data_IF_610673977188
#
_entry.id   IF_610673977188
#
_cell.length_a   1.000
_cell.length_b   1.000
_cell.length_c   1.000
_cell.angle_alpha   90.00
_cell.angle_beta   90.00
_cell.angle_gamma   90.00
#
_symmetry.space_group_name_H-M   'P 1'
#
loop_
_entity.id
_entity.type
_entity.pdbx_description
1 polymer ?
2 polymer ?
3 water ?
#
# COMPACT_ATOMS: atom_id res chain seq x y z
N UNK A 4 2.65 -14.27 10.09
CA UNK A 4 3.07 -12.87 10.39
C UNK A 4 2.64 -11.97 9.22
N UNK A 5 1.47 -11.33 9.37
CA UNK A 5 0.98 -10.21 8.54
C UNK A 5 0.56 -10.60 7.12
N UNK A 6 0.67 -11.86 6.73
CA UNK A 6 0.23 -12.23 5.42
C UNK A 6 -1.27 -11.93 5.31
N UNK A 7 -2.06 -12.23 6.34
CA UNK A 7 -3.50 -12.21 6.21
C UNK A 7 -3.98 -10.77 5.96
N UNK A 8 -3.49 -9.84 6.76
CA UNK A 8 -3.96 -8.46 6.61
C UNK A 8 -3.62 -7.92 5.20
N UNK A 9 -2.45 -8.28 4.67
CA UNK A 9 -2.08 -7.85 3.34
C UNK A 9 -3.00 -8.54 2.32
N UNK A 10 -3.17 -9.86 2.46
CA UNK A 10 -3.88 -10.64 1.47
C UNK A 10 -5.33 -10.16 1.38
N UNK A 11 -5.99 -9.94 2.53
CA UNK A 11 -7.38 -9.49 2.51
C UNK A 11 -7.52 -8.08 1.93
N UNK A 12 -6.53 -7.23 2.20
CA UNK A 12 -6.53 -5.87 1.67
C UNK A 12 -6.43 -5.87 0.13
N UNK A 13 -5.46 -6.62 -0.39
CA UNK A 13 -5.18 -6.63 -1.83
C UNK A 13 -6.35 -7.31 -2.54
N UNK A 14 -6.93 -8.35 -1.94
CA UNK A 14 -8.06 -9.00 -2.54
C UNK A 14 -9.23 -8.01 -2.73
N UNK A 15 -9.49 -7.24 -1.69
CA UNK A 15 -10.49 -6.18 -1.71
C UNK A 15 -10.21 -5.11 -2.76
N UNK A 16 -8.99 -4.58 -2.80
CA UNK A 16 -8.62 -3.54 -3.80
C UNK A 16 -8.82 -4.05 -5.23
N UNK A 17 -8.53 -5.33 -5.47
CA UNK A 17 -8.59 -5.83 -6.82
C UNK A 17 -10.05 -6.07 -7.19
N UNK A 18 -10.82 -6.61 -6.24
CA UNK A 18 -12.22 -6.83 -6.40
C UNK A 18 -12.96 -5.50 -6.70
N UNK A 19 -12.53 -4.40 -6.08
CA UNK A 19 -13.09 -3.11 -6.36
C UNK A 19 -12.85 -2.66 -7.80
N UNK A 20 -11.86 -3.23 -8.48
CA UNK A 20 -11.59 -2.86 -9.86
C UNK A 20 -12.11 -3.94 -10.83
N UNK A 21 -12.86 -4.92 -10.33
CA UNK A 21 -13.43 -5.94 -11.18
C UNK A 21 -12.51 -7.13 -11.40
N UNK A 22 -11.46 -7.30 -10.58
CA UNK A 22 -10.56 -8.46 -10.69
C UNK A 22 -10.66 -9.39 -9.46
N UNK A 23 -10.80 -10.69 -9.72
CA UNK A 23 -10.84 -11.72 -8.65
C UNK A 23 -9.44 -12.32 -8.48
N UNK A 24 -8.96 -12.48 -7.23
CA UNK A 24 -7.56 -12.91 -7.03
C UNK A 24 -7.36 -14.09 -6.04
N UNK A 25 -7.65 -13.85 -4.74
CA UNK A 25 -7.42 -14.82 -3.62
C UNK A 25 -5.96 -14.81 -3.16
N UNK A 41 -5.62 -8.37 13.12
CA UNK A 41 -5.96 -9.82 13.14
C UNK A 41 -7.49 -10.02 13.02
N UNK A 42 -8.33 -9.47 13.92
CA UNK A 42 -9.79 -9.76 13.81
C UNK A 42 -10.46 -8.83 12.78
N UNK A 43 -11.70 -9.14 12.37
CA UNK A 43 -12.32 -8.53 11.22
C UNK A 43 -12.49 -7.01 11.39
N UNK A 44 -12.64 -6.50 12.62
CA UNK A 44 -12.83 -5.06 12.77
C UNK A 44 -11.60 -4.30 12.25
N UNK A 45 -10.40 -4.87 12.41
CA UNK A 45 -9.16 -4.29 11.89
C UNK A 45 -9.23 -4.24 10.35
N UNK A 46 -9.58 -5.37 9.72
CA UNK A 46 -9.59 -5.45 8.24
C UNK A 46 -10.62 -4.46 7.68
N UNK A 47 -11.77 -4.38 8.34
CA UNK A 47 -12.84 -3.42 7.93
C UNK A 47 -12.36 -1.98 8.04
N UNK A 48 -11.66 -1.65 9.14
CA UNK A 48 -11.30 -0.27 9.40
C UNK A 48 -10.29 0.14 8.34
N UNK A 49 -9.35 -0.78 8.05
CA UNK A 49 -8.29 -0.53 7.08
C UNK A 49 -8.90 -0.32 5.69
N UNK A 50 -9.86 -1.17 5.33
CA UNK A 50 -10.57 -1.01 4.04
C UNK A 50 -11.17 0.38 3.96
N UNK A 51 -11.86 0.79 5.04
CA UNK A 51 -12.59 2.03 5.03
C UNK A 51 -11.59 3.19 4.98
N UNK A 52 -10.49 3.11 5.75
CA UNK A 52 -9.53 4.16 5.79
C UNK A 52 -8.88 4.35 4.41
N UNK A 53 -8.44 3.25 3.82
CA UNK A 53 -7.86 3.21 2.48
C UNK A 53 -8.79 3.79 1.43
N UNK A 54 -10.04 3.37 1.49
CA UNK A 54 -11.08 3.88 0.56
C UNK A 54 -11.25 5.41 0.71
N UNK A 55 -11.29 5.92 1.95
CA UNK A 55 -11.45 7.35 2.21
C UNK A 55 -10.23 8.11 1.67
N UNK A 56 -9.04 7.54 1.86
CA UNK A 56 -7.82 8.14 1.45
C UNK A 56 -7.75 8.23 -0.07
N UNK A 57 -8.08 7.14 -0.74
CA UNK A 57 -8.02 7.16 -2.20
C UNK A 57 -9.13 8.05 -2.78
N UNK A 58 -10.27 8.17 -2.09
CA UNK A 58 -11.31 9.06 -2.58
C UNK A 58 -10.88 10.52 -2.43
N UNK A 59 -10.27 10.85 -1.30
CA UNK A 59 -9.93 12.20 -1.00
C UNK A 59 -8.82 12.65 -1.95
N UNK A 60 -7.90 11.73 -2.28
CA UNK A 60 -6.75 12.05 -3.11
C UNK A 60 -6.87 11.35 -4.47
N UNK A 61 -8.08 11.35 -5.03
CA UNK A 61 -8.39 10.61 -6.26
C UNK A 61 -7.51 11.05 -7.43
N UNK A 62 -7.40 12.35 -7.67
CA UNK A 62 -6.58 12.83 -8.79
C UNK A 62 -5.11 12.48 -8.58
N UNK A 63 -4.56 12.67 -7.37
CA UNK A 63 -3.19 12.31 -7.06
C UNK A 63 -2.96 10.82 -7.37
N UNK A 64 -3.88 9.98 -6.88
CA UNK A 64 -3.76 8.53 -7.08
C UNK A 64 -3.85 8.16 -8.56
N UNK A 65 -4.76 8.80 -9.31
CA UNK A 65 -4.92 8.48 -10.76
C UNK A 65 -3.63 8.84 -11.50
N UNK A 66 -3.06 10.00 -11.17
CA UNK A 66 -1.85 10.41 -11.84
C UNK A 66 -0.67 9.51 -11.43
N UNK A 67 -0.60 9.14 -10.14
CA UNK A 67 0.46 8.24 -9.65
C UNK A 67 0.35 6.89 -10.37
N UNK A 68 -0.88 6.38 -10.53
CA UNK A 68 -1.09 5.09 -11.21
C UNK A 68 -0.53 5.16 -12.63
N UNK A 69 -0.83 6.28 -13.30
CA UNK A 69 -0.44 6.60 -14.68
C UNK A 69 1.07 6.63 -14.84
N UNK A 70 1.74 7.40 -13.99
CA UNK A 70 3.15 7.70 -14.10
C UNK A 70 4.03 6.56 -13.60
N UNK A 71 3.48 5.68 -12.77
CA UNK A 71 4.22 4.58 -12.21
C UNK A 71 4.83 3.78 -13.36
N UNK A 72 6.13 3.47 -13.25
CA UNK A 72 6.80 2.56 -14.16
C UNK A 72 6.80 1.17 -13.51
N UNK A 73 6.47 0.14 -14.31
CA UNK A 73 6.23 -1.17 -13.83
C UNK A 73 6.55 -2.21 -14.90
N UNK A 74 7.56 -3.03 -14.59
CA UNK A 74 7.88 -4.29 -15.30
C UNK A 74 8.36 -5.32 -14.30
N UNK A 75 8.43 -6.62 -14.66
CA UNK A 75 8.93 -7.63 -13.74
C UNK A 75 10.31 -7.29 -13.15
N UNK A 76 11.20 -6.77 -13.99
CA UNK A 76 12.55 -6.51 -13.59
C UNK A 76 12.72 -5.25 -12.77
N UNK A 77 11.78 -4.31 -12.85
CA UNK A 77 11.89 -3.06 -12.07
C UNK A 77 10.94 -3.03 -10.85
N UNK A 78 9.94 -3.91 -10.79
CA UNK A 78 8.86 -3.77 -9.79
C UNK A 78 9.40 -3.80 -8.36
N UNK A 79 10.29 -4.74 -8.04
CA UNK A 79 10.82 -4.89 -6.68
C UNK A 79 11.50 -3.59 -6.22
N UNK A 80 12.36 -3.05 -7.09
CA UNK A 80 13.10 -1.82 -6.78
C UNK A 80 12.11 -0.65 -6.67
N UNK A 81 11.07 -0.59 -7.51
CA UNK A 81 10.11 0.50 -7.44
C UNK A 81 9.39 0.50 -6.08
N UNK A 82 8.85 -0.67 -5.69
CA UNK A 82 8.17 -0.81 -4.43
C UNK A 82 9.09 -0.39 -3.28
N UNK A 83 10.30 -0.97 -3.21
CA UNK A 83 11.23 -0.69 -2.12
C UNK A 83 11.54 0.80 -2.02
N UNK A 84 11.83 1.45 -3.14
CA UNK A 84 12.19 2.85 -3.14
C UNK A 84 11.03 3.72 -2.64
N UNK A 85 9.83 3.56 -3.23
CA UNK A 85 8.66 4.29 -2.78
C UNK A 85 8.47 4.14 -1.28
N UNK A 86 8.46 2.89 -0.79
CA UNK A 86 8.11 2.63 0.57
C UNK A 86 9.22 3.16 1.50
N UNK A 87 10.49 3.06 1.09
CA UNK A 87 11.59 3.66 1.91
C UNK A 87 11.40 5.19 2.03
N UNK A 88 11.00 5.85 0.94
CA UNK A 88 10.80 7.32 0.97
C UNK A 88 9.55 7.66 1.82
N UNK A 89 8.48 6.85 1.67
CA UNK A 89 7.26 7.08 2.42
C UNK A 89 7.55 7.15 3.93
N UNK A 90 8.46 6.29 4.41
CA UNK A 90 8.71 6.14 5.88
C UNK A 90 10.04 6.75 6.33
N UNK A 91 10.65 7.59 5.49
CA UNK A 91 11.96 8.21 5.69
C UNK A 91 11.98 8.98 7.03
N UNK A 92 10.85 9.60 7.37
CA UNK A 92 10.72 10.49 8.52
C UNK A 92 10.03 9.79 9.69
N UNK A 93 9.86 8.47 9.61
CA UNK A 93 9.17 7.75 10.65
C UNK A 93 7.80 7.22 10.22
N UNK A 94 7.25 6.39 11.12
CA UNK A 94 6.02 5.69 10.89
C UNK A 94 4.90 6.41 11.64
N UNK A 95 3.71 6.46 11.02
CA UNK A 95 2.50 6.81 11.73
C UNK A 95 1.35 6.17 10.96
N UNK A 96 0.15 6.17 11.53
CA UNK A 96 -0.95 5.42 10.97
C UNK A 96 -1.28 5.93 9.57
N UNK A 97 -1.21 7.25 9.35
CA UNK A 97 -1.60 7.79 8.06
C UNK A 97 -0.69 7.29 6.94
N UNK A 98 0.58 7.13 7.30
CA UNK A 98 1.60 6.61 6.39
C UNK A 98 1.41 5.12 6.17
N UNK A 99 0.94 4.41 7.21
CA UNK A 99 0.66 2.98 7.09
C UNK A 99 -0.53 2.79 6.12
N UNK A 100 -1.55 3.61 6.24
CA UNK A 100 -2.69 3.55 5.29
C UNK A 100 -2.24 3.82 3.85
N UNK A 101 -1.33 4.78 3.65
CA UNK A 101 -0.85 5.12 2.33
C UNK A 101 -0.06 3.96 1.74
N UNK A 102 0.74 3.32 2.60
CA UNK A 102 1.49 2.12 2.28
C UNK A 102 0.57 1.06 1.68
N UNK A 103 -0.48 0.71 2.44
CA UNK A 103 -1.45 -0.28 1.97
C UNK A 103 -2.08 0.17 0.66
N UNK A 104 -2.46 1.43 0.56
CA UNK A 104 -3.09 1.93 -0.67
C UNK A 104 -2.10 1.90 -1.83
N UNK A 105 -0.82 2.15 -1.58
CA UNK A 105 0.15 2.13 -2.67
C UNK A 105 0.37 0.69 -3.16
N UNK A 106 0.40 -0.27 -2.23
CA UNK A 106 0.44 -1.69 -2.60
C UNK A 106 -0.75 -2.06 -3.48
N UNK A 107 -1.90 -1.50 -3.16
CA UNK A 107 -3.10 -1.70 -3.95
C UNK A 107 -2.96 -1.13 -5.35
N UNK A 108 -2.47 0.12 -5.45
CA UNK A 108 -2.23 0.75 -6.73
C UNK A 108 -1.31 -0.11 -7.59
N UNK A 109 -0.21 -0.62 -7.03
CA UNK A 109 0.73 -1.38 -7.81
C UNK A 109 0.09 -2.67 -8.32
N UNK A 110 -0.74 -3.30 -7.47
CA UNK A 110 -1.39 -4.54 -7.84
C UNK A 110 -2.42 -4.28 -8.95
N UNK A 111 -3.19 -3.21 -8.83
CA UNK A 111 -4.24 -2.87 -9.81
C UNK A 111 -3.56 -2.56 -11.14
N UNK A 112 -2.49 -1.77 -11.10
CA UNK A 112 -1.76 -1.41 -12.32
C UNK A 112 -1.15 -2.67 -12.94
N UNK A 113 -0.60 -3.56 -12.12
CA UNK A 113 -0.04 -4.81 -12.60
C UNK A 113 -1.08 -5.57 -13.44
N UNK A 114 -2.30 -5.67 -12.93
CA UNK A 114 -3.33 -6.40 -13.63
C UNK A 114 -3.71 -5.63 -14.90
N UNK A 115 -3.92 -4.33 -14.78
CA UNK A 115 -4.23 -3.38 -15.87
C UNK A 115 -3.27 -3.54 -17.06
N UNK A 116 -1.99 -3.73 -16.73
CA UNK A 116 -0.94 -3.70 -17.72
C UNK A 116 -0.56 -5.10 -18.19
N UNK A 117 -1.40 -6.12 -17.89
CA UNK A 117 -1.21 -7.50 -18.25
C UNK A 117 0.07 -8.08 -17.64
N UNK A 118 0.32 -7.75 -16.37
CA UNK A 118 1.45 -8.23 -15.61
C UNK A 118 0.94 -8.79 -14.28
N UNK A 119 -0.18 -9.51 -14.32
CA UNK A 119 -0.87 -9.92 -13.10
C UNK A 119 -0.03 -10.88 -12.26
N UNK A 120 0.96 -11.53 -12.88
CA UNK A 120 1.88 -12.39 -12.19
C UNK A 120 2.56 -11.64 -11.02
N UNK A 121 2.71 -10.31 -11.11
CA UNK A 121 3.34 -9.47 -10.06
C UNK A 121 2.52 -9.38 -8.78
N UNK A 122 1.21 -9.58 -8.85
CA UNK A 122 0.36 -9.36 -7.65
C UNK A 122 0.88 -10.15 -6.45
N UNK A 123 1.15 -11.44 -6.66
CA UNK A 123 1.61 -12.33 -5.61
C UNK A 123 2.91 -11.81 -5.00
N UNK A 124 3.81 -11.31 -5.86
CA UNK A 124 5.08 -10.83 -5.38
C UNK A 124 4.87 -9.55 -4.53
N UNK A 125 4.01 -8.65 -5.00
CA UNK A 125 3.81 -7.37 -4.32
C UNK A 125 3.24 -7.67 -2.93
N UNK A 126 2.28 -8.60 -2.85
CA UNK A 126 1.66 -8.95 -1.59
C UNK A 126 2.73 -9.46 -0.61
N UNK A 127 3.68 -10.24 -1.12
CA UNK A 127 4.75 -10.79 -0.29
C UNK A 127 5.69 -9.69 0.18
N UNK A 128 6.02 -8.74 -0.69
CA UNK A 128 6.88 -7.64 -0.33
C UNK A 128 6.20 -6.80 0.75
N UNK A 129 4.89 -6.58 0.59
CA UNK A 129 4.16 -5.82 1.59
C UNK A 129 4.19 -6.52 2.96
N UNK A 130 4.01 -7.87 2.98
CA UNK A 130 3.93 -8.59 4.24
C UNK A 130 5.32 -8.54 4.90
N UNK A 131 6.38 -8.72 4.11
CA UNK A 131 7.76 -8.67 4.62
C UNK A 131 8.03 -7.30 5.25
N UNK A 132 7.62 -6.24 4.54
CA UNK A 132 7.87 -4.87 5.01
C UNK A 132 7.14 -4.63 6.34
N UNK A 133 5.88 -5.03 6.42
CA UNK A 133 5.15 -4.98 7.70
C UNK A 133 5.92 -5.72 8.80
N UNK A 134 6.30 -6.97 8.52
CA UNK A 134 6.94 -7.83 9.47
C UNK A 134 8.26 -7.24 9.96
N UNK A 135 9.09 -6.75 9.04
CA UNK A 135 10.45 -6.37 9.33
C UNK A 135 10.61 -4.89 9.68
N UNK A 136 9.70 -4.04 9.22
CA UNK A 136 9.94 -2.60 9.32
C UNK A 136 8.79 -1.81 9.96
N UNK A 137 7.58 -2.36 10.02
CA UNK A 137 6.48 -1.61 10.65
C UNK A 137 6.07 -2.21 11.98
N UNK A 138 6.39 -3.49 12.17
CA UNK A 138 5.94 -4.25 13.33
C UNK A 138 6.36 -3.55 14.63
N UNK A 139 7.59 -3.05 14.71
CA UNK A 139 8.06 -2.47 15.98
C UNK A 139 7.25 -1.21 16.34
N UNK A 140 7.07 -0.32 15.37
CA UNK A 140 6.28 0.87 15.59
C UNK A 140 4.84 0.50 15.97
N UNK A 141 4.26 -0.49 15.30
CA UNK A 141 2.86 -0.82 15.56
C UNK A 141 2.76 -1.36 16.98
N UNK A 142 3.66 -2.28 17.31
CA UNK A 142 3.68 -2.92 18.64
C UNK A 142 3.83 -1.88 19.77
N UNK A 143 4.66 -0.87 19.55
CA UNK A 143 5.04 0.11 20.54
C UNK A 143 4.05 1.28 20.58
N UNK A 144 3.00 1.25 19.74
CA UNK A 144 2.04 2.36 19.68
C UNK A 144 0.62 1.83 19.77
N UNK A 145 0.44 0.76 20.56
CA UNK A 145 -0.86 0.22 20.97
C UNK A 145 -1.42 -0.89 20.07
N UNK A 146 -0.70 -1.26 19.01
CA UNK A 146 -1.16 -2.25 18.05
C UNK A 146 -2.32 -1.77 17.18
N UNK A 147 -2.83 -2.69 16.36
CA UNK A 147 -3.94 -2.45 15.47
C UNK A 147 -5.20 -1.98 16.22
N UNK A 148 -5.35 -2.35 17.49
CA UNK A 148 -6.47 -1.88 18.27
C UNK A 148 -6.45 -0.35 18.31
N UNK A 149 -5.27 0.24 18.48
CA UNK A 149 -5.14 1.68 18.48
C UNK A 149 -5.59 2.25 17.14
N UNK A 150 -5.24 1.59 16.04
CA UNK A 150 -5.65 2.03 14.72
C UNK A 150 -7.18 2.07 14.64
N UNK A 151 -7.82 1.02 15.15
CA UNK A 151 -9.27 0.93 15.14
C UNK A 151 -9.89 2.07 15.95
N UNK A 152 -9.28 2.40 17.09
CA UNK A 152 -9.75 3.50 17.96
C UNK A 152 -9.58 4.82 17.19
N UNK A 153 -8.45 5.02 16.51
CA UNK A 153 -8.24 6.27 15.78
C UNK A 153 -9.26 6.44 14.62
N UNK A 154 -9.49 5.39 13.82
CA UNK A 154 -10.22 5.51 12.58
C UNK A 154 -11.67 5.01 12.67
N UNK A 155 -12.04 4.37 13.79
CA UNK A 155 -13.38 3.78 13.95
C UNK A 155 -14.43 4.83 14.27
N UNK B 3 18.65 7.08 -10.75
CA UNK B 3 18.16 7.21 -12.17
C UNK B 3 16.64 6.92 -12.21
N UNK B 4 16.27 5.63 -12.35
CA UNK B 4 14.88 5.14 -12.18
C UNK B 4 14.54 5.17 -10.68
N UNK B 5 15.56 5.14 -9.82
CA UNK B 5 15.38 5.43 -8.41
C UNK B 5 14.61 6.74 -8.23
N UNK B 6 15.00 7.77 -9.01
CA UNK B 6 14.53 9.14 -8.90
C UNK B 6 13.03 9.26 -9.15
N UNK B 7 12.48 8.70 -10.23
CA UNK B 7 11.03 8.81 -10.41
C UNK B 7 10.32 8.13 -9.23
N UNK B 8 10.81 6.96 -8.78
CA UNK B 8 10.12 6.21 -7.73
C UNK B 8 10.27 6.96 -6.40
N UNK B 9 11.44 7.56 -6.15
CA UNK B 9 11.67 8.32 -4.92
C UNK B 9 10.64 9.46 -4.82
N UNK B 10 10.39 10.15 -5.93
CA UNK B 10 9.48 11.28 -5.98
C UNK B 10 8.04 10.80 -5.78
N UNK B 11 7.67 9.65 -6.35
CA UNK B 11 6.35 9.06 -6.04
C UNK B 11 6.22 8.84 -4.53
N UNK B 12 7.26 8.28 -3.91
CA UNK B 12 7.21 8.02 -2.49
C UNK B 12 7.02 9.28 -1.67
N UNK B 13 7.68 10.37 -2.10
CA UNK B 13 7.57 11.68 -1.39
C UNK B 13 6.15 12.24 -1.56
N UNK B 14 5.59 12.09 -2.76
CA UNK B 14 4.25 12.58 -3.05
C UNK B 14 3.29 11.89 -2.10
N UNK B 15 3.54 10.60 -1.91
CA UNK B 15 2.68 9.73 -1.15
C UNK B 15 2.80 10.09 0.33
N UNK B 16 4.04 10.36 0.77
CA UNK B 16 4.26 10.74 2.14
C UNK B 16 3.49 12.03 2.43
N UNK B 17 3.58 12.97 1.49
CA UNK B 17 2.95 14.31 1.67
C UNK B 17 1.42 14.18 1.65
N UNK B 18 0.88 13.32 0.80
CA UNK B 18 -0.55 12.98 0.83
C UNK B 18 -0.94 12.37 2.19
N UNK B 19 -0.15 11.41 2.69
CA UNK B 19 -0.38 10.87 4.02
C UNK B 19 -0.41 11.98 5.08
N UNK B 20 0.56 12.90 5.04
CA UNK B 20 0.72 13.85 6.15
C UNK B 20 -0.32 14.98 6.03
N UNK B 21 -1.01 15.06 4.88
CA UNK B 21 -2.04 16.05 4.66
C UNK B 21 -3.30 15.72 5.49
N UNK B 22 -3.36 14.47 5.97
#
# INVERSE_FOLDING_TARGET
MSQDNREIVMKYISYKLSQRGYEWDAGDVEENRTEAPEGTESEVVHQTLRQAGDDFSLRYRRDFAEMSSQLHLTPGTAYASFATVVEELFRDGVNWGRIVAFFEFGGVMCVESVNREMSVLVDNIAAWMATYLNDHLHTWIQDNGGWDAFVELYGNNAAAESRKGQERFLEHHHHHH
RGEEEQWAREIGAQLRRMADDLN
#
